data_IF_475626026626
#
_entry.id   IF_475626026626
#
_cell.length_a   1.000
_cell.length_b   1.000
_cell.length_c   1.000
_cell.angle_alpha   90.00
_cell.angle_beta   90.00
_cell.angle_gamma   90.00
#
_symmetry.space_group_name_H-M   'P 1'
#
loop_
_entity.id
_entity.type
_entity.pdbx_description
1 polymer ?
#
# COMPACT_ATOMS: atom_id res chain seq x y z
N UNK A 1 -6.54 20.08 33.46
CA UNK A 1 -7.55 18.95 32.25
C UNK A 1 -8.87 18.73 32.80
N UNK A 2 -9.11 18.80 34.09
CA UNK A 2 -10.34 18.15 35.07
C UNK A 2 -10.86 19.89 35.01
N UNK A 3 -10.64 20.75 34.97
CA UNK A 3 -11.02 22.11 35.05
C UNK A 3 -11.85 22.48 33.63
N UNK A 4 -11.29 22.46 32.58
CA UNK A 4 -11.82 22.39 31.26
C UNK A 4 -12.85 21.86 31.00
N UNK A 5 -12.90 20.36 31.27
CA UNK A 5 -13.93 19.50 31.70
C UNK A 5 -15.17 20.23 32.05
N UNK A 6 -15.39 20.42 32.82
CA UNK A 6 -16.35 21.10 34.18
C UNK A 6 -17.15 21.95 33.69
N UNK A 7 -16.29 22.72 32.59
CA UNK A 7 -16.81 24.01 32.08
C UNK A 7 -17.61 23.74 30.85
N UNK A 8 -16.84 22.79 29.67
CA UNK A 8 -17.71 22.19 28.50
C UNK A 8 -18.63 21.34 28.84
N UNK A 9 -19.31 20.39 30.16
CA UNK A 9 -20.52 19.52 30.60
C UNK A 9 -21.22 20.51 30.95
N UNK A 10 -21.31 21.68 31.75
CA UNK A 10 -22.16 22.68 32.00
C UNK A 10 -22.37 23.62 31.19
N UNK A 11 -21.68 23.71 30.06
CA UNK A 11 -22.39 24.33 28.55
C UNK A 11 -23.40 23.59 28.05
N UNK A 12 -23.18 22.31 27.49
CA UNK A 12 -23.70 21.44 27.18
C UNK A 12 -25.30 20.67 27.75
N UNK A 13 -25.19 21.07 28.97
CA UNK A 13 -26.79 20.56 29.95
C UNK A 13 -27.09 19.15 30.10
N UNK A 14 -26.29 18.05 29.44
CA UNK A 14 -25.80 17.16 29.79
C UNK A 14 -26.52 16.07 31.12
N UNK A 15 -27.54 15.77 31.47
CA UNK A 15 -28.06 15.39 32.04
C UNK A 15 -28.61 13.52 31.67
N UNK A 16 -28.29 12.97 32.74
CA UNK A 16 -28.56 11.43 32.30
C UNK A 16 -27.83 10.66 31.17
N UNK A 17 -26.21 10.33 31.21
CA UNK A 17 -25.02 10.07 30.66
C UNK A 17 -24.13 10.26 30.80
N UNK A 18 -23.63 10.28 32.66
CA UNK A 18 -22.51 10.69 33.03
C UNK A 18 -21.55 10.47 33.21
N UNK A 19 -21.10 9.03 33.15
CA UNK A 19 -20.35 8.50 33.45
C UNK A 19 -19.40 8.16 32.44
N UNK A 20 -20.06 8.15 31.06
CA UNK A 20 -19.21 7.23 29.63
C UNK A 20 -18.79 9.07 28.95
N UNK A 21 -18.96 9.67 29.63
CA UNK A 21 -18.59 11.63 28.93
C UNK A 21 -17.47 11.94 30.08
N UNK A 22 -17.42 10.92 31.52
CA UNK A 22 -17.01 11.74 32.45
C UNK A 22 -15.48 10.92 32.52
N UNK A 23 -15.75 9.81 32.21
CA UNK A 23 -14.78 8.94 31.73
C UNK A 23 -14.29 8.30 30.77
N UNK A 24 -13.99 8.95 29.63
CA UNK A 24 -13.95 8.20 28.65
C UNK A 24 -12.93 7.76 28.54
N UNK A 25 -12.58 6.74 27.45
CA UNK A 25 -11.33 5.46 27.34
C UNK A 25 -10.11 6.40 27.22
N UNK A 26 -9.46 7.54 27.88
CA UNK A 26 -8.68 8.16 27.34
C UNK A 26 -7.45 7.32 27.77
N UNK A 27 -7.73 6.83 28.98
CA UNK A 27 -6.41 5.94 29.04
C UNK A 27 -6.16 4.85 28.32
N UNK A 28 -6.99 4.44 27.16
CA UNK A 28 -6.57 4.03 25.94
C UNK A 28 -5.57 4.39 25.30
N UNK A 29 -5.47 5.94 24.81
CA UNK A 29 -4.62 6.79 24.69
C UNK A 29 -3.21 6.69 25.38
N UNK A 30 -3.36 7.13 26.39
CA UNK A 30 -2.17 7.30 27.43
C UNK A 30 -1.32 5.59 27.56
N UNK A 31 -2.23 4.43 27.39
CA UNK A 31 -1.30 3.26 27.72
C UNK A 31 -1.30 3.03 26.01
N UNK A 32 -1.58 3.02 25.07
CA UNK A 32 -1.33 2.76 23.53
C UNK A 32 0.07 2.48 23.67
N UNK A 33 0.48 1.87 22.83
CA UNK A 33 1.81 1.54 21.99
C UNK A 33 1.72 2.70 20.85
N UNK A 34 2.41 3.74 20.87
CA UNK A 34 3.17 4.78 20.34
C UNK A 34 4.16 4.28 19.00
N UNK A 35 4.67 3.10 19.11
CA UNK A 35 5.05 2.27 18.14
C UNK A 35 4.69 1.34 17.89
N UNK A 36 3.89 1.81 16.83
CA UNK A 36 2.67 0.69 15.98
C UNK A 36 3.61 -0.61 15.38
N UNK A 37 2.92 -2.05 15.84
CA UNK A 37 3.30 -3.02 15.45
C UNK A 37 3.39 -3.74 13.30
N UNK A 38 2.40 -2.50 12.90
CA UNK A 38 2.33 -2.41 11.79
C UNK A 38 2.34 -1.03 11.19
N UNK A 39 2.94 -0.42 9.75
CA UNK A 39 2.31 0.86 9.43
C UNK A 39 1.66 0.29 8.19
N UNK A 40 1.01 -0.79 7.90
CA UNK A 40 0.10 -1.13 6.07
C UNK A 40 -1.15 0.07 6.29
N UNK A 41 -0.74 0.25 5.26
CA UNK A 41 -2.39 1.13 4.36
C UNK A 41 -2.72 0.65 3.62
N UNK A 42 -2.64 -0.63 2.78
CA UNK A 42 -3.13 -0.78 1.33
C UNK A 42 -4.29 -1.26 1.85
N UNK A 43 -5.25 -2.16 0.53
CA UNK A 43 -6.65 -2.43 0.84
C UNK A 43 -6.19 -4.03 1.33
N UNK A 44 -4.94 -4.98 0.72
CA UNK A 44 -4.80 -5.97 0.89
C UNK A 44 -5.68 -7.35 0.10
N UNK A 45 -5.17 -8.33 0.94
CA UNK A 45 -6.10 -9.63 0.07
C UNK A 45 -6.32 -10.79 1.25
N UNK A 46 -7.56 -10.64 1.53
CA UNK A 46 -8.61 -10.63 2.13
C UNK A 46 -9.38 -12.55 2.49
N UNK A 47 -8.65 -13.35 1.51
CA UNK A 47 -8.93 -14.54 1.71
C UNK A 47 -9.05 -15.46 3.25
N UNK A 48 -8.16 -14.82 3.81
CA UNK A 48 -7.71 -15.64 4.95
C UNK A 48 -7.67 -14.61 6.20
N UNK A 49 -8.05 -13.00 5.58
CA UNK A 49 -7.57 -12.83 7.05
C UNK A 49 -8.35 -11.80 7.81
N UNK A 50 -7.97 -11.51 9.14
CA UNK A 50 -9.17 -10.94 9.99
C UNK A 50 -8.70 -9.54 10.26
N UNK A 51 -7.70 -9.30 10.02
CA UNK A 51 -6.68 -7.78 10.24
C UNK A 51 -6.14 -7.58 8.98
N UNK A 52 -6.12 -6.21 9.22
CA UNK A 52 -5.64 -5.34 7.76
C UNK A 52 -4.25 -5.70 7.57
N UNK A 53 -3.34 -5.60 8.66
CA UNK A 53 -1.84 -6.09 8.09
C UNK A 53 -1.88 -7.29 7.69
N UNK A 54 -2.85 -8.65 8.28
CA UNK A 54 -2.52 -9.51 7.78
C UNK A 54 -3.32 -9.63 6.51
N UNK A 55 -4.03 -8.96 5.71
CA UNK A 55 -4.54 -8.64 4.32
C UNK A 55 -3.27 -8.24 3.63
N UNK A 56 -2.42 -7.04 4.50
CA UNK A 56 -1.37 -6.27 3.42
C UNK A 56 -0.38 -7.71 3.29
N UNK A 57 0.17 -8.36 4.55
CA UNK A 57 1.14 -9.04 4.00
C UNK A 57 0.63 -10.29 3.01
N UNK A 58 -0.41 -10.90 3.16
CA UNK A 58 -1.09 -11.86 2.55
C UNK A 58 -1.31 -11.24 0.81
N UNK A 59 -1.47 -9.96 0.76
CA UNK A 59 -0.94 -9.67 -0.49
C UNK A 59 0.18 -9.49 -1.43
N UNK A 60 1.11 -8.89 -0.61
CA UNK A 60 2.69 -8.49 -0.70
C UNK A 60 3.33 -10.38 -1.24
N UNK A 61 2.56 -11.53 -0.47
CA UNK A 61 2.97 -12.54 -0.77
C UNK A 61 2.79 -13.39 -1.85
N UNK A 62 1.00 -13.24 -2.05
CA UNK A 62 0.40 -13.34 -3.01
C UNK A 62 0.97 -13.07 -4.29
N UNK A 63 1.46 -11.65 -4.31
CA UNK A 63 2.42 -10.84 -5.72
C UNK A 63 3.28 -11.38 -5.52
N UNK A 64 4.72 -12.08 -4.63
CA UNK A 64 5.22 -13.03 -4.83
C UNK A 64 5.41 -14.54 -5.19
N UNK A 65 4.11 -14.72 -5.16
CA UNK A 65 3.85 -16.33 -5.65
C UNK A 65 3.20 -15.84 -7.09
N UNK A 66 2.20 -15.22 -7.49
CA UNK A 66 2.04 -14.74 -8.85
C UNK A 66 3.20 -14.40 -9.69
N UNK A 67 3.44 -13.51 -9.41
CA UNK A 67 5.00 -13.13 -9.96
C UNK A 67 6.31 -14.46 -10.50
N UNK A 68 5.96 -15.52 -9.64
CA UNK A 68 7.11 -16.06 -9.20
C UNK A 68 8.50 -16.09 -8.56
N UNK A 69 8.53 -14.83 -8.31
CA UNK A 69 9.89 -14.10 -7.18
C UNK A 69 9.89 -15.35 -6.41
N UNK A 70 8.46 -15.64 -5.34
CA UNK A 70 9.35 -16.80 -4.64
C UNK A 70 9.53 -18.05 -4.71
N UNK A 71 9.66 -18.34 -5.73
CA UNK A 71 10.69 -19.72 -6.48
C UNK A 71 11.89 -19.33 -7.33
N UNK A 72 12.22 -18.26 -7.21
CA UNK A 72 13.49 -17.74 -7.95
C UNK A 72 14.44 -18.29 -7.02
N UNK A 73 15.62 -17.89 -7.66
CA UNK A 73 17.11 -17.89 -6.58
C UNK A 73 17.66 -16.81 -6.49
N UNK A 74 18.03 -16.09 -5.50
CA UNK A 74 18.47 -14.81 -5.34
C UNK A 74 18.12 -13.58 -6.31
N UNK A 75 16.89 -13.40 -5.66
CA UNK A 75 16.55 -12.17 -6.36
C UNK A 75 17.12 -10.58 -6.11
N UNK A 76 16.85 -9.72 -6.64
CA UNK A 76 17.13 -8.27 -6.11
C UNK A 76 15.68 -7.47 -6.07
N UNK A 77 15.14 -6.91 -5.05
CA UNK A 77 13.92 -5.95 -5.58
C UNK A 77 13.93 -4.95 -5.57
N UNK A 78 13.74 -3.67 -6.15
CA UNK A 78 13.62 -1.91 -6.17
C UNK A 78 12.06 -1.87 -5.86
N UNK A 79 11.40 -1.87 -4.63
CA UNK A 79 10.34 -1.16 -4.02
C UNK A 79 10.27 0.22 -4.36
N UNK A 80 8.90 0.69 -5.01
CA UNK A 80 8.86 1.94 -5.41
C UNK A 80 7.37 2.42 -4.71
N UNK A 81 7.37 3.57 -4.01
CA UNK A 81 6.33 3.60 -2.81
C UNK A 81 6.28 2.86 -1.82
N UNK A 82 7.55 2.24 -1.28
CA UNK A 82 7.86 1.46 -0.19
C UNK A 82 7.15 1.92 1.25
N UNK A 83 7.04 3.36 1.02
CA UNK A 83 6.08 3.64 2.50
C UNK A 83 7.07 3.33 4.09
N UNK A 84 6.49 2.69 4.80
CA UNK A 84 7.25 2.67 6.11
C UNK A 84 8.29 1.01 5.73
N UNK A 85 8.36 0.56 4.81
CA UNK A 85 8.93 -0.76 4.19
C UNK A 85 8.75 -2.01 5.42
N UNK A 86 7.40 -2.03 5.21
CA UNK A 86 6.56 -3.59 5.66
C UNK A 86 6.99 -4.67 4.86
N UNK A 87 6.85 -4.42 3.23
CA UNK A 87 7.42 -5.70 2.69
C UNK A 87 8.53 -6.17 2.71
N UNK A 88 9.25 -5.26 3.35
CA UNK A 88 11.10 -5.89 3.72
C UNK A 88 10.86 -6.54 4.63
N UNK A 89 10.43 -6.32 5.58
CA UNK A 89 9.99 -6.53 6.98
C UNK A 89 9.40 -8.20 6.83
N UNK A 90 8.72 -8.31 5.67
CA UNK A 90 8.25 -9.76 5.16
C UNK A 90 9.15 -10.66 4.85
N UNK A 91 10.21 -9.86 4.07
CA UNK A 91 11.28 -10.71 2.84
C UNK A 91 12.09 -10.94 4.00
N UNK A 92 12.85 -9.87 5.42
CA UNK A 92 13.57 -10.46 6.14
C UNK A 92 13.17 -11.46 6.91
N UNK A 93 12.04 -11.92 7.17
CA UNK A 93 11.45 -13.09 7.87
C UNK A 93 11.16 -14.36 7.30
N UNK A 94 10.48 -14.03 5.78
CA UNK A 94 9.93 -15.66 5.21
C UNK A 94 10.41 -16.04 4.00
N UNK A 95 11.37 -14.44 3.76
CA UNK A 95 12.43 -14.99 2.22
C UNK A 95 13.66 -14.88 1.76
N UNK A 96 14.75 -15.10 2.95
CA UNK A 96 16.01 -14.63 3.31
C UNK A 96 17.04 -15.79 2.39
N UNK A 97 16.23 -16.62 1.69
CA UNK A 97 17.24 -17.28 0.81
C UNK A 97 16.83 -17.40 -0.67
N UNK A 98 15.86 -16.29 -1.05
CA UNK A 98 14.95 -15.75 -2.18
C UNK A 98 15.88 -14.34 -2.36
N UNK A 99 15.13 -13.43 -1.56
CA UNK A 99 15.75 -12.61 -1.53
C UNK A 99 17.45 -11.69 -1.22
N UNK A 100 18.04 -11.86 -2.24
CA UNK A 100 19.52 -11.10 -1.65
C UNK A 100 20.32 -9.14 -1.31
N UNK A 101 18.90 -8.70 -2.17
CA UNK A 101 19.11 -6.90 -2.02
C UNK A 101 17.70 -6.50 -1.97
N UNK A 102 17.16 -5.70 -1.28
CA UNK A 102 16.10 -5.04 -1.21
C UNK A 102 16.27 -3.20 -1.19
N UNK A 103 15.68 -2.83 -2.37
CA UNK A 103 16.15 -0.68 -2.36
C UNK A 103 14.71 -0.54 -2.45
N UNK A 104 14.49 0.42 -0.98
CA UNK A 104 12.87 0.87 -0.94
C UNK A 104 13.34 2.66 -1.74
N UNK A 105 12.31 3.06 -1.73
CA UNK A 105 12.08 4.28 -2.24
C UNK A 105 10.50 5.24 -2.07
N UNK A 106 10.55 5.88 -1.45
CA UNK A 106 9.68 6.56 -1.04
C UNK A 106 9.74 8.13 -1.09
N UNK A 107 9.13 9.22 -1.54
CA UNK A 107 9.30 10.68 -1.45
C UNK A 107 9.06 11.21 0.33
N UNK A 108 9.24 10.50 1.07
CA UNK A 108 8.78 11.41 2.20
C UNK A 108 10.09 10.83 3.33
N UNK A 109 10.48 11.64 3.50
CA UNK A 109 11.64 11.57 4.31
C UNK A 109 11.23 11.12 5.87
N UNK A 110 10.01 11.30 6.30
CA UNK A 110 9.93 10.76 7.49
C UNK A 110 9.48 9.49 7.41
N UNK A 111 8.98 9.27 6.25
CA UNK A 111 8.56 7.51 6.44
C UNK A 111 10.00 7.19 6.23
N UNK A 112 11.62 7.31 5.62
CA UNK A 112 12.83 6.73 5.41
C UNK A 112 13.52 6.44 6.18
N UNK A 113 12.93 7.91 7.54
CA UNK A 113 13.82 7.43 8.74
C UNK A 113 12.82 6.58 9.86
N UNK A 114 11.58 6.28 9.95
CA UNK A 114 10.72 5.11 10.34
C UNK A 114 11.56 3.79 9.98
N UNK A 115 11.08 3.40 8.70
CA UNK A 115 11.36 2.91 7.77
C UNK A 115 13.38 1.99 8.14
N UNK A 116 13.90 2.60 8.15
CA UNK A 116 15.33 2.44 8.61
C UNK A 116 15.30 2.14 9.92
N UNK A 117 15.33 2.89 11.08
CA UNK A 117 15.36 2.31 12.39
C UNK A 117 14.15 0.96 12.37
N UNK A 118 13.24 0.78 11.65
CA UNK A 118 12.40 -0.43 11.97
C UNK A 118 13.28 -1.27 11.43
N UNK A 119 14.01 -1.28 10.06
CA UNK A 119 14.49 -2.49 9.68
C UNK A 119 15.76 -2.86 9.85
N UNK A 120 16.48 -1.87 10.95
CA UNK A 120 17.86 -2.30 11.88
C UNK A 120 17.69 -2.85 12.71
N UNK A 121 16.43 -2.51 13.51
CA UNK A 121 15.55 -3.43 14.12
C UNK A 121 15.55 -4.42 14.57
N UNK A 122 14.88 -4.68 12.71
CA UNK A 122 15.00 -5.83 12.34
C UNK A 122 15.41 -6.81 12.45
N UNK A 123 16.71 -6.50 11.36
CA UNK A 123 17.94 -7.08 10.76
C UNK A 123 18.64 -7.85 12.34
N UNK A 124 18.90 -6.68 13.57
CA UNK A 124 19.45 -6.84 14.82
C UNK A 124 19.12 -8.50 15.42
N UNK A 125 17.49 -8.40 14.89
CA UNK A 125 16.74 -9.72 15.51
C UNK A 125 16.77 -11.22 14.82
N UNK A 126 16.83 -10.82 13.36
CA UNK A 126 17.00 -11.78 12.88
C UNK A 126 18.44 -12.15 12.99
N UNK A 127 18.89 -13.69 13.35
CA UNK A 127 20.22 -14.48 13.68
C UNK A 127 21.26 -13.83 12.54
N UNK A 128 22.80 -14.28 13.24
CA UNK A 128 23.69 -13.45 12.33
C UNK A 128 23.88 -13.99 11.11
N UNK A 129 22.99 -15.07 10.45
CA UNK A 129 22.90 -15.58 8.99
C UNK A 129 21.73 -15.18 8.16
N UNK A 130 21.51 -13.85 8.28
CA UNK A 130 21.08 -12.86 7.25
C UNK A 130 21.58 -11.73 6.28
N UNK A 131 21.93 -12.46 5.01
CA UNK A 131 22.18 -11.77 4.37
C UNK A 131 22.09 -11.10 3.32
N UNK A 132 20.53 -10.23 3.39
CA UNK A 132 19.45 -9.80 2.85
C UNK A 132 20.36 -8.18 3.08
N UNK A 133 20.80 -7.67 2.03
CA UNK A 133 21.21 -6.33 1.85
C UNK A 133 19.71 -5.37 1.51
N UNK A 134 19.85 -4.31 2.75
CA UNK A 134 18.76 -3.64 2.28
C UNK A 134 18.86 -2.16 2.23
N UNK A 135 18.52 -1.18 1.53
CA UNK A 135 18.68 -0.11 1.42
C UNK A 135 17.51 0.80 1.37
N UNK A 136 17.44 2.29 2.08
CA UNK A 136 16.29 2.60 1.23
C UNK A 136 16.36 4.21 1.08
N UNK A 137 16.45 4.57 0.03
CA UNK A 137 16.60 6.26 -0.26
C UNK A 137 15.00 6.99 -0.10
N UNK A 138 15.59 8.24 -0.01
CA UNK A 138 14.49 9.81 0.11
C UNK A 138 14.56 9.94 -1.56
N UNK A 139 13.54 9.24 -2.23
CA UNK A 139 13.61 9.70 -3.79
C UNK A 139 12.55 9.35 -4.17
N UNK A 140 12.15 10.73 -5.70
CA UNK A 140 10.82 10.44 -6.11
C UNK A 140 11.23 9.67 -7.99
N UNK A 141 9.99 8.21 -7.13
CA UNK A 141 10.16 7.30 -8.05
C UNK A 141 9.90 7.68 -9.44
N UNK A 142 8.73 8.89 -9.80
CA UNK A 142 8.66 8.96 -10.78
C UNK A 142 9.08 10.00 -11.68
N UNK A 143 10.45 10.49 -11.17
CA UNK A 143 11.47 10.90 -11.65
C UNK A 143 12.64 10.27 -11.30
N UNK A 144 13.09 9.24 -12.18
CA UNK A 144 14.36 8.35 -12.28
C UNK A 144 15.77 9.13 -12.59
N UNK A 145 15.53 10.29 -13.28
CA UNK A 145 16.62 11.37 -13.63
C UNK A 145 17.18 12.21 -12.96
N UNK A 146 16.63 12.69 -11.43
CA UNK A 146 16.77 13.50 -10.65
C UNK A 146 16.93 12.44 -9.24
N UNK A 147 17.64 11.20 -9.55
CA UNK A 147 18.26 10.21 -8.34
C UNK A 147 19.57 10.51 -8.46
N UNK A 148 20.01 10.07 -7.12
CA UNK A 148 22.08 10.06 -6.86
C UNK A 148 22.09 9.38 -7.77
N UNK A 149 23.65 9.44 -8.00
CA UNK A 149 24.69 8.41 -8.48
C UNK A 149 24.46 7.66 -8.10
N UNK A 150 24.26 7.40 -6.54
CA UNK A 150 24.79 6.28 -5.14
C UNK A 150 23.37 5.47 -6.15
N UNK A 151 22.20 5.78 -5.94
CA UNK A 151 21.18 5.10 -6.49
C UNK A 151 21.08 4.43 -7.62
N UNK A 152 21.71 5.17 -8.52
CA UNK A 152 22.04 4.75 -9.99
C UNK A 152 22.86 3.56 -9.91
N UNK A 153 24.02 3.26 -9.40
CA UNK A 153 25.08 2.53 -9.30
C UNK A 153 24.43 1.39 -8.73
N UNK A 154 23.46 1.52 -7.49
CA UNK A 154 23.10 0.11 -6.59
C UNK A 154 22.14 -0.28 -7.28
N UNK A 155 20.97 0.48 -8.05
CA UNK A 155 19.84 -0.46 -8.68
C UNK A 155 20.45 -1.29 -10.38
N UNK A 156 21.66 -0.38 -10.45
CA UNK A 156 22.26 -1.02 -11.91
C UNK A 156 22.71 -2.28 -12.05
N UNK A 157 23.47 -2.99 -10.68
CA UNK A 157 24.37 -3.31 -10.70
C UNK A 157 23.50 -4.84 -9.84
N UNK A 158 22.17 -4.64 -10.10
CA UNK A 158 21.43 -5.54 -9.61
C UNK A 158 21.60 -7.42 -10.23
N UNK A 159 21.06 -7.98 -9.67
CA UNK A 159 21.08 -9.34 -10.01
C UNK A 159 19.50 -9.55 -10.06
N UNK A 160 18.74 -10.52 -11.28
CA UNK A 160 17.74 -11.10 -11.34
C UNK A 160 16.68 -9.48 -10.88
N UNK A 161 16.99 -8.39 -11.45
CA UNK A 161 15.83 -7.52 -10.78
C UNK A 161 14.63 -7.56 -11.04
N UNK A 162 13.87 -7.09 -9.96
CA UNK A 162 12.24 -6.80 -9.83
C UNK A 162 11.92 -5.69 -9.50
N UNK A 163 11.04 -4.69 -10.37
CA UNK A 163 10.59 -3.53 -9.67
C UNK A 163 9.35 -3.71 -9.12
N UNK A 164 8.77 -3.66 -8.28
CA UNK A 164 7.98 -3.84 -7.17
C UNK A 164 7.20 -2.71 -7.09
N UNK A 165 5.76 -2.63 -7.21
CA UNK A 165 5.23 -1.38 -6.42
C UNK A 165 3.70 -1.87 -6.13
N UNK A 166 3.10 -1.46 -4.63
CA UNK A 166 2.19 -2.12 -4.15
C UNK A 166 1.07 -1.21 -3.84
N UNK A 167 0.20 -0.80 -4.46
CA UNK A 167 -0.95 0.16 -4.81
C UNK A 167 -0.37 1.40 -4.33
N UNK A 168 0.69 2.06 -5.30
CA UNK A 168 1.09 3.09 -5.24
C UNK A 168 0.96 3.96 -6.36
N UNK A 169 1.00 3.53 -7.62
CA UNK A 169 1.26 3.79 -9.34
C UNK A 169 -0.02 4.51 -9.27
N UNK A 170 -1.00 5.26 -9.15
CA UNK A 170 -1.86 6.13 -8.76
C UNK A 170 -1.57 7.32 -8.56
N UNK A 171 -0.70 7.57 -7.69
CA UNK A 171 -0.03 8.49 -7.11
C UNK A 171 1.19 8.91 -7.55
N UNK A 172 1.73 8.37 -8.69
CA UNK A 172 2.96 9.08 -9.36
C UNK A 172 2.46 10.40 -10.11
N UNK A 173 3.79 11.09 -10.04
CA UNK A 173 3.53 12.35 -10.83
C UNK A 173 4.55 12.80 -11.39
N UNK A 174 4.88 13.17 -12.72
CA UNK A 174 3.68 13.35 -13.66
C UNK A 174 3.25 12.02 -14.16
N UNK A 175 4.18 10.86 -13.96
CA UNK A 175 3.62 9.46 -14.66
C UNK A 175 4.42 8.65 -14.33
N UNK A 176 3.99 7.24 -13.80
CA UNK A 176 4.31 6.10 -13.93
C UNK A 176 5.44 5.63 -15.10
N UNK A 177 5.29 5.90 -15.95
CA UNK A 177 5.93 5.56 -17.10
C UNK A 177 7.59 5.88 -17.24
N UNK A 178 8.19 6.83 -16.56
CA UNK A 178 9.36 6.75 -16.54
C UNK A 178 10.23 6.10 -15.32
N UNK A 179 9.54 5.45 -14.71
CA UNK A 179 10.07 4.14 -13.83
C UNK A 179 10.15 3.01 -14.53
N UNK A 180 9.06 2.90 -14.84
CA UNK A 180 8.78 1.45 -15.59
C UNK A 180 9.88 1.23 -17.10
N UNK A 181 10.53 2.60 -17.54
CA UNK A 181 11.34 2.32 -18.82
C UNK A 181 12.49 2.57 -18.11
N UNK A 182 12.90 3.31 -17.04
CA UNK A 182 14.09 3.40 -16.42
C UNK A 182 14.48 1.29 -16.09
N UNK A 183 13.31 0.79 -15.15
CA UNK A 183 13.33 -0.34 -14.80
C UNK A 183 13.83 -1.40 -15.96
N UNK A 184 12.66 -1.26 -17.10
CA UNK A 184 13.37 -2.19 -18.15
C UNK A 184 14.32 -1.83 -19.62
N UNK A 185 14.72 -0.39 -19.08
CA UNK A 185 16.00 -0.10 -20.25
C UNK A 185 17.60 0.01 -19.25
N UNK A 186 17.72 0.19 -17.94
CA UNK A 186 18.22 0.65 -17.30
C UNK A 186 18.75 -0.44 -16.27
N UNK A 187 17.93 -1.24 -15.38
CA UNK A 187 18.02 -2.59 -14.61
C UNK A 187 17.62 -3.56 -15.34
N UNK A 188 17.11 -3.72 -16.78
CA UNK A 188 16.48 -5.04 -17.35
C UNK A 188 15.40 -6.18 -16.34
N UNK A 189 14.73 -4.97 -15.75
CA UNK A 189 13.68 -5.63 -14.27
C UNK A 189 12.50 -6.45 -14.89
N UNK A 190 12.01 -7.56 -14.46
CA UNK A 190 10.74 -7.74 -14.41
C UNK A 190 10.27 -7.03 -13.74
N UNK A 191 8.86 -6.60 -13.55
CA UNK A 191 7.81 -5.97 -12.97
C UNK A 191 6.82 -6.73 -12.47
N UNK A 192 6.49 -6.51 -11.02
CA UNK A 192 5.36 -7.13 -10.06
C UNK A 192 4.37 -5.66 -9.52
N UNK A 193 2.61 -5.68 -9.80
CA UNK A 193 2.76 -4.61 -9.58
C UNK A 193 1.23 -5.01 -9.04
N UNK A 194 0.75 -4.42 -7.80
CA UNK A 194 -0.96 -4.44 -7.39
C UNK A 194 -1.06 -2.94 -7.56
N UNK A 195 -2.40 -2.67 -8.68
CA UNK A 195 -3.19 -1.69 -8.98
C UNK A 195 -4.60 -1.82 -8.87
N UNK A 196 -5.69 -0.72 -8.77
CA UNK A 196 -6.88 -0.51 -9.31
C UNK A 196 -6.78 -0.22 -10.59
N UNK A 197 -7.99 -1.03 -11.41
CA UNK A 197 -8.27 -0.94 -12.71
C UNK A 197 -9.47 -0.40 -12.87
N UNK A 198 -9.76 0.66 -13.90
CA UNK A 198 -11.18 0.62 -14.14
C UNK A 198 -11.72 -0.20 -15.65
N UNK A 199 -12.42 -0.69 -15.41
CA UNK A 199 -13.38 -1.28 -16.76
C UNK A 199 -13.73 -0.73 -17.64
N UNK A 200 -13.39 -1.82 -19.13
CA UNK A 200 -13.10 -0.81 -20.12
C UNK A 200 -14.70 -0.54 -21.25
N UNK A 201 -14.84 0.33 -21.82
CA UNK A 201 -16.24 0.18 -22.49
C UNK A 201 -17.25 0.85 -21.37
N UNK A 202 -16.98 1.93 -19.77
CA UNK A 202 -18.11 2.03 -19.73
C UNK A 202 -19.07 3.18 -20.28
N UNK A 203 -20.08 2.92 -19.99
CA UNK A 203 -21.05 4.34 -20.44
C UNK A 203 -20.94 5.42 -19.86
N UNK A 204 -20.98 6.59 -20.04
CA UNK A 204 -20.85 7.97 -19.96
C UNK A 204 -21.04 8.49 -18.24
N UNK A 205 -22.46 7.86 -17.72
CA UNK A 205 -22.67 7.38 -16.17
C UNK A 205 -21.86 6.91 -15.46
N UNK A 206 -21.43 5.70 -15.48
CA UNK A 206 -20.41 4.99 -15.07
C UNK A 206 -19.56 5.67 -14.83
N UNK A 207 -18.56 6.76 -16.23
CA UNK A 207 -17.63 6.96 -15.82
C UNK A 207 -17.48 8.44 -14.93
N UNK A 208 -18.73 9.15 -14.49
CA UNK A 208 -19.14 10.09 -14.14
C UNK A 208 -19.13 9.30 -12.46
N UNK A 209 -19.55 8.14 -12.32
CA UNK A 209 -19.46 7.07 -11.10
C UNK A 209 -18.35 7.32 -10.61
N UNK A 210 -17.39 7.05 -11.45
CA UNK A 210 -16.01 6.71 -11.12
C UNK A 210 -15.44 7.74 -11.02
N UNK A 211 -15.45 8.50 -11.66
CA UNK A 211 -14.82 10.06 -11.19
C UNK A 211 -15.00 10.56 -10.48
N UNK A 212 -16.50 10.81 -9.57
CA UNK A 212 -17.00 11.10 -8.27
C UNK A 212 -16.00 10.13 -7.16
N UNK A 213 -16.51 8.79 -7.48
CA UNK A 213 -15.57 7.56 -6.16
C UNK A 213 -13.86 7.90 -5.85
N UNK A 214 -13.04 7.90 -7.29
CA UNK A 214 -11.94 8.72 -7.09
C UNK A 214 -11.70 9.50 -6.64
N UNK A 215 -12.16 11.10 -7.08
CA UNK A 215 -12.06 11.90 -6.35
C UNK A 215 -12.53 12.21 -4.78
N UNK A 216 -13.14 11.30 -4.26
CA UNK A 216 -13.74 11.13 -2.53
C UNK A 216 -12.05 10.12 -2.06
N UNK A 217 -11.33 9.52 -3.01
CA UNK A 217 -10.12 9.05 -2.36
C UNK A 217 -8.85 9.81 -2.84
N UNK A 218 -8.98 11.32 -3.01
CA UNK A 218 -8.07 12.24 -3.38
C UNK A 218 -6.74 11.65 -4.83
N UNK A 219 -7.71 10.69 -5.80
CA UNK A 219 -7.06 10.13 -6.90
C UNK A 219 -7.93 10.82 -7.95
N UNK A 220 -6.75 11.40 -9.05
CA UNK A 220 -7.66 11.99 -10.15
C UNK A 220 -7.72 10.57 -11.01
N UNK A 221 -8.65 10.39 -11.56
CA UNK A 221 -9.64 9.15 -12.82
C UNK A 221 -8.33 9.30 -13.60
N UNK A 222 -8.33 10.12 -14.81
CA UNK A 222 -6.64 10.33 -15.22
C UNK A 222 -5.64 9.15 -14.80
N UNK A 223 -5.73 9.21 -13.59
CA UNK A 223 -4.50 8.00 -13.38
C UNK A 223 -4.50 7.40 -12.95
N UNK A 224 -5.88 6.18 -13.05
CA UNK A 224 -6.35 4.94 -12.83
C UNK A 224 -6.55 4.47 -14.06
N UNK A 225 -5.85 3.19 -14.70
CA UNK A 225 -5.65 2.63 -16.05
C UNK A 225 -6.69 1.48 -16.31
N UNK A 226 -7.35 1.24 -17.25
CA UNK A 226 -7.81 0.01 -18.29
C UNK A 226 -6.73 -1.03 -18.30
N UNK A 227 -7.00 -2.19 -18.07
CA UNK A 227 -5.93 -3.41 -18.20
C UNK A 227 -5.60 -3.02 -19.79
N UNK A 228 -6.11 -2.69 -21.12
CA UNK A 228 -5.09 -2.32 -22.15
C UNK A 228 -4.37 -0.94 -21.99
N UNK A 229 -4.85 -0.56 -21.31
CA UNK A 229 -3.69 0.84 -21.06
C UNK A 229 -2.84 0.32 -20.60
N UNK A 230 -2.73 -0.55 -19.46
CA UNK A 230 -1.50 -1.03 -18.80
C UNK A 230 -0.35 -1.84 -19.74
N UNK A 231 -1.33 -2.78 -20.62
CA UNK A 231 -0.71 -3.36 -21.52
C UNK A 231 0.26 -2.20 -22.38
N UNK A 232 -0.52 -1.43 -23.21
CA UNK A 232 -0.10 -0.08 -24.45
C UNK A 232 1.26 0.29 -23.21
N UNK A 233 1.25 0.51 -21.88
CA UNK A 233 2.43 1.43 -21.31
C UNK A 233 3.42 0.50 -21.26
N UNK A 234 2.66 -0.72 -20.84
CA UNK A 234 4.31 -1.43 -20.53
C UNK A 234 4.55 -1.88 -21.94
N UNK A 235 4.16 -2.27 -22.83
CA UNK A 235 4.51 -2.28 -24.31
C UNK A 235 5.71 -1.49 -24.74
N UNK A 236 4.81 -0.03 -25.08
CA UNK A 236 5.55 1.12 -25.00
C UNK A 236 7.30 1.41 -24.11
N UNK A 237 7.13 0.61 -23.04
CA UNK A 237 8.20 0.37 -22.14
C UNK A 237 9.10 -0.38 -22.62
N UNK A 238 9.01 -1.17 -23.27
CA UNK A 238 9.54 -2.13 -24.06
C UNK A 238 9.47 -3.92 -23.11
N UNK A 239 8.10 -3.94 -22.93
CA UNK A 239 7.90 -5.41 -22.79
C UNK A 239 7.10 -6.16 -23.26
N UNK A 240 7.19 -7.44 -23.42
CA UNK A 240 6.70 -7.85 -24.11
C UNK A 240 5.30 -8.47 -24.25
N UNK A 241 4.19 -8.38 -25.11
CA UNK A 241 3.01 -8.61 -24.63
C UNK A 241 2.22 -9.79 -23.76
N UNK A 242 3.19 -10.58 -24.84
CA UNK A 242 2.78 -12.18 -24.25
C UNK A 242 3.41 -12.65 -23.32
N UNK A 243 3.97 -11.42 -22.57
CA UNK A 243 4.83 -12.10 -21.32
C UNK A 243 4.85 -11.16 -20.09
N UNK A 244 3.21 -10.66 -20.58
CA UNK A 244 1.98 -9.92 -19.38
C UNK A 244 1.10 -10.32 -19.09
N UNK A 245 0.87 -10.69 -17.76
CA UNK A 245 -0.40 -11.53 -17.02
C UNK A 245 -0.74 -10.22 -16.41
N UNK A 246 -1.96 -10.16 -16.22
CA UNK A 246 -2.85 -9.94 -14.81
C UNK A 246 -3.64 -11.16 -14.13
N UNK A 247 -3.54 -10.82 -12.88
CA UNK A 247 -4.02 -11.85 -12.09
C UNK A 247 -5.09 -10.56 -11.03
N UNK A 248 -6.68 -11.23 -11.69
CA UNK A 248 -7.36 -10.24 -11.08
C UNK A 248 -7.74 -10.57 -9.20
N UNK A 249 -8.07 -10.28 -8.15
CA UNK A 249 -8.01 -10.15 -6.98
C UNK A 249 -9.30 -9.62 -6.30
N UNK A 250 -9.54 -8.68 -6.81
CA UNK A 250 -11.12 -8.09 -6.13
C UNK A 250 -12.14 -8.82 -4.98
N UNK A 251 -12.75 -9.85 -5.44
CA UNK A 251 -13.22 -10.43 -4.78
C UNK A 251 -13.17 -10.72 -3.29
N UNK A 252 -11.81 -10.77 -3.32
CA UNK A 252 -10.55 -11.05 -2.02
C UNK A 252 -10.18 -9.82 -1.70
N UNK A 253 -10.99 -8.37 -2.08
CA UNK A 253 -10.57 -7.08 -1.06
C UNK A 253 -11.52 -5.93 -1.02
N UNK A 254 -12.36 -5.74 -2.14
CA UNK A 254 -12.86 -4.91 -2.07
C UNK A 254 -14.52 -4.53 -0.41
N UNK A 255 -15.21 -5.92 -1.15
CA UNK A 255 -16.26 -6.32 0.18
C UNK A 255 -16.04 -6.22 1.75
N UNK A 256 -14.87 -7.57 1.72
CA UNK A 256 -14.39 -7.94 2.62
C UNK A 256 -13.18 -6.30 3.79
N UNK A 257 -12.60 -5.79 2.71
CA UNK A 257 -12.11 -3.90 3.18
C UNK A 257 -13.32 -3.98 3.56
N UNK A 258 -14.22 -3.47 2.85
CA UNK A 258 -15.58 -2.35 3.72
C UNK A 258 -16.07 -3.02 4.55
N UNK A 259 -16.30 -4.14 4.83
CA UNK A 259 -16.65 -5.18 6.40
C UNK A 259 -16.00 -4.49 7.35
N UNK A 260 -14.62 -4.62 6.80
CA UNK A 260 -13.30 -4.50 8.02
C UNK A 260 -13.71 -3.29 8.73
N UNK A 261 -13.68 -2.06 7.62
CA UNK A 261 -13.37 -1.03 8.25
C UNK A 261 -14.84 -0.27 9.10
N UNK A 262 -16.18 -0.87 8.64
CA UNK A 262 -17.08 -0.58 9.27
C UNK A 262 -17.37 -1.25 10.60
N UNK A 263 -16.63 -2.31 10.69
CA UNK A 263 -16.71 -3.08 11.71
C UNK A 263 -15.96 -2.56 13.00
N UNK A 264 -14.32 -1.97 12.54
CA UNK A 264 -13.78 -0.96 13.23
C UNK A 264 -14.22 0.52 13.60
N UNK A 265 -14.71 0.78 12.99
CA UNK A 265 -15.73 2.14 13.22
C UNK A 265 -16.79 1.95 14.11
N UNK A 266 -17.77 0.93 14.28
CA UNK A 266 -18.61 0.64 14.94
C UNK A 266 -17.72 0.36 16.71
N UNK A 267 -16.55 -0.47 16.32
CA UNK A 267 -15.57 -0.40 17.96
C UNK A 267 -15.10 0.66 18.84
N UNK A 268 -14.88 1.04 17.52
CA UNK A 268 -14.24 2.77 17.89
C UNK A 268 -15.52 3.30 18.45
N UNK A 269 -16.81 3.76 18.21
CA UNK A 269 -17.33 4.40 18.81
C UNK A 269 -18.10 3.97 20.03
N UNK A 270 -18.29 2.15 19.88
CA UNK A 270 -18.81 1.80 21.34
C UNK A 270 -17.43 1.96 22.74
N UNK A 271 -16.27 1.94 21.80
CA UNK A 271 -15.33 2.61 22.86
C UNK A 271 -15.44 4.33 23.34
N UNK A 272 -16.48 4.44 23.02
CA UNK A 272 -16.24 6.45 23.14
C UNK A 272 -15.87 6.80 22.57
N UNK A 273 -14.71 6.60 21.40
CA UNK A 273 -14.49 7.49 19.79
C UNK A 273 -15.50 7.91 19.15
N UNK A 274 -15.05 9.20 18.93
CA UNK A 274 -15.68 10.13 17.75
C UNK A 274 -15.99 9.58 16.37
N UNK A 275 -17.33 9.77 16.11
CA UNK A 275 -17.54 9.48 14.90
C UNK A 275 -16.26 9.88 13.83
N UNK A 276 -16.39 11.13 13.70
CA UNK A 276 -15.44 12.21 12.85
C UNK A 276 -13.91 11.69 12.77
N UNK A 277 -13.60 10.41 14.17
CA UNK A 277 -12.32 10.62 14.16
C UNK A 277 -11.93 9.51 13.08
N UNK A 278 -12.94 8.67 12.81
CA UNK A 278 -12.87 7.44 11.90
C UNK A 278 -13.28 7.63 10.59
N UNK A 279 -13.98 8.73 10.29
CA UNK A 279 -14.57 9.63 9.30
C UNK A 279 -13.84 8.88 7.70
N UNK A 280 -12.49 9.45 7.50
CA UNK A 280 -11.43 9.43 6.55
C UNK A 280 -11.65 7.62 6.05
N UNK A 281 -11.17 6.83 7.43
CA UNK A 281 -11.58 5.22 6.93
C UNK A 281 -13.11 4.91 6.77
N UNK A 282 -14.17 5.61 7.14
CA UNK A 282 -15.40 5.47 6.92
C UNK A 282 -15.89 5.55 4.75
N UNK A 283 -14.94 6.82 4.97
CA UNK A 283 -15.33 7.10 3.48
C UNK A 283 -14.50 6.17 2.50
N UNK A 284 -13.19 5.92 2.92
CA UNK A 284 -12.63 4.71 1.83
C UNK A 284 -13.75 3.67 2.10
N UNK A 285 -14.11 2.98 2.95
CA UNK A 285 -14.93 1.81 3.39
C UNK A 285 -15.91 1.57 2.63
N UNK A 286 -16.53 3.29 2.69
CA UNK A 286 -17.67 2.96 1.73
C UNK A 286 -17.63 2.67 0.02
N UNK A 287 -17.10 3.81 -0.47
CA UNK A 287 -16.09 3.80 -1.79
C UNK A 287 -15.75 2.18 -1.99
N UNK A 288 -15.13 1.70 -1.38
CA UNK A 288 -14.57 0.16 -1.73
C UNK A 288 -15.97 -0.68 -1.90
N UNK A 289 -16.76 -0.79 -0.71
CA UNK A 289 -17.84 -1.06 -0.93
C UNK A 289 -18.85 -1.08 -1.93
N UNK A 290 -19.17 0.54 -2.15
CA UNK A 290 -19.98 0.56 -3.57
C UNK A 290 -19.12 0.01 -4.72
N UNK A 291 -17.47 -0.23 -5.47
CA UNK A 291 -16.74 -0.34 -5.97
C UNK A 291 -16.91 -2.09 -6.17
N UNK A 292 -17.14 -2.86 -5.16
CA UNK A 292 -17.63 -4.16 -4.85
C UNK A 292 -19.29 -4.38 -5.56
N UNK A 293 -20.22 -3.71 -5.35
CA UNK A 293 -21.63 -4.02 -6.19
C UNK A 293 -21.38 -3.67 -7.23
N UNK A 294 -20.66 -2.22 -8.08
CA UNK A 294 -20.88 -1.97 -8.98
C UNK A 294 -20.12 -2.34 -10.12
N UNK A 295 -18.93 -3.18 -9.85
CA UNK A 295 -18.01 -4.58 -10.62
C UNK A 295 -17.42 -3.40 -11.80
N UNK A 296 -17.34 -1.88 -11.12
CA UNK A 296 -16.57 -0.51 -12.47
C UNK A 296 -15.21 -0.84 -12.02
N UNK A 297 -14.81 -0.91 -11.04
CA UNK A 297 -13.37 -1.20 -10.14
C UNK A 297 -12.55 -2.75 -10.22
N UNK A 298 -11.66 -3.01 -11.06
CA UNK A 298 -10.80 -4.39 -10.80
C UNK A 298 -9.27 -4.02 -9.71
N UNK A 299 -9.27 -4.68 -8.46
CA UNK A 299 -8.16 -5.01 -8.17
C UNK A 299 -6.94 -5.84 -8.62
N UNK A 300 -5.94 -5.44 -9.05
CA UNK A 300 -5.33 -6.23 -10.16
C UNK A 300 -4.23 -6.75 -9.97
N UNK A 301 -3.40 -7.78 -9.20
CA UNK A 301 -1.71 -8.02 -9.80
C UNK A 301 -1.53 -7.75 -11.26
N UNK A 302 -0.03 -6.86 -11.92
CA UNK A 302 -0.12 -6.68 -12.81
C UNK A 302 1.75 -7.16 -13.04
N UNK A 303 2.12 -8.21 -14.26
CA UNK A 303 3.24 -9.00 -13.86
C UNK A 303 3.89 -8.92 -15.55
N UNK A 304 4.96 -8.50 -15.40
CA UNK A 304 5.53 -8.29 -16.69
C UNK A 304 6.65 -9.40 -16.77
N UNK A 305 7.11 -9.72 -17.25
CA UNK A 305 8.72 -10.49 -17.56
C UNK A 305 9.56 -9.91 -18.34
N UNK A 306 10.81 -10.07 -17.89
CA UNK A 306 12.03 -9.47 -19.37
C UNK A 306 12.26 -11.24 -19.46
#
# INVERSE_FOLDING_TARGET
MVSRRKAMNKKCQIEGKSADLAYGMENLWFNADLEPQTLWVNLGYWEKATHSSQACEALFRKLLDESGISRQKEVSIVEVGCGCAETAQVLLKHYTDVCRTWIGLTISPMQVQVADSRLQKAQKAAAHNCDIKYRIYHADAARPNTWSEDIHRNVKSLKNPWLVAVDTFADFRPSRKAILQYARNNMHASVAITDHLVVENTSIWDRMKLWISFRLLDTPLCHVLSRQQYIDLLVECGYEAEKISFVPYTEHVYAPYSQFINQQGQKWQEMGGGKWDYMDFSLVGWVTGWWARCGLVEACMIIART
#
